data_IF_695341034003
#
_entry.id   IF_695341034003
#
_cell.length_a   1.000
_cell.length_b   1.000
_cell.length_c   1.000
_cell.angle_alpha   90.00
_cell.angle_beta   90.00
_cell.angle_gamma   90.00
#
_symmetry.space_group_name_H-M   'P 1'
#
loop_
_entity.id
_entity.type
_entity.pdbx_description
1 polymer ?
#
# COMPACT_ATOMS: atom_id res chain seq x y z
N UNK A 1 2.17 -66.30 22.15
CA UNK A 1 2.72 -66.07 23.37
C UNK A 1 4.35 -65.39 22.68
N UNK A 2 5.08 -64.44 22.81
CA UNK A 2 4.70 -63.46 23.82
C UNK A 2 5.32 -61.94 23.15
N UNK A 3 4.50 -60.67 23.95
CA UNK A 3 4.35 -59.14 23.04
C UNK A 3 6.22 -58.89 23.32
N UNK A 4 6.63 -57.87 22.76
CA UNK A 4 7.38 -56.64 23.18
C UNK A 4 6.82 -55.59 22.27
N UNK A 5 7.26 -54.27 22.45
CA UNK A 5 7.06 -53.03 22.24
C UNK A 5 8.01 -52.04 22.01
N UNK A 6 8.11 -51.47 20.64
CA UNK A 6 8.94 -50.31 20.19
C UNK A 6 9.70 -50.60 19.09
N UNK A 7 9.44 -49.64 17.95
CA UNK A 7 9.37 -47.87 18.47
C UNK A 7 9.31 -47.58 17.22
N UNK A 8 8.30 -46.29 17.95
CA UNK A 8 7.58 -45.40 17.35
C UNK A 8 8.76 -44.53 16.10
N UNK A 9 8.54 -44.36 14.76
CA UNK A 9 9.32 -43.74 13.88
C UNK A 9 8.61 -42.40 13.27
N UNK A 10 8.50 -41.66 14.41
CA UNK A 10 8.07 -40.20 14.39
C UNK A 10 7.70 -39.78 13.38
N UNK A 11 6.74 -39.41 12.94
CA UNK A 11 6.09 -37.99 12.64
C UNK A 11 6.37 -37.31 13.26
N UNK A 12 7.73 -36.72 12.43
CA UNK A 12 8.15 -35.22 13.11
C UNK A 12 7.13 -34.09 12.32
N UNK A 13 5.95 -33.54 13.11
CA UNK A 13 5.27 -32.44 13.19
C UNK A 13 6.49 -31.36 13.58
N UNK A 14 7.41 -30.88 12.62
CA UNK A 14 8.10 -29.92 13.03
C UNK A 14 7.11 -28.51 12.58
N UNK A 15 6.52 -27.75 13.72
CA UNK A 15 6.03 -26.30 13.31
C UNK A 15 6.86 -25.71 13.10
N UNK A 16 6.91 -25.18 11.98
CA UNK A 16 7.53 -24.15 11.61
C UNK A 16 7.13 -22.34 11.67
N UNK A 17 7.35 -21.52 12.72
CA UNK A 17 7.02 -20.16 12.14
C UNK A 17 7.44 -20.62 10.80
N UNK A 18 6.38 -19.41 10.01
CA UNK A 18 6.16 -19.25 8.44
C UNK A 18 6.93 -18.01 8.71
N UNK A 19 8.50 -18.17 8.15
CA UNK A 19 9.07 -17.18 7.69
C UNK A 19 8.87 -16.61 6.36
N UNK A 20 7.90 -15.28 6.91
CA UNK A 20 7.11 -14.81 5.94
C UNK A 20 8.69 -14.38 4.74
N UNK A 21 8.22 -15.05 3.26
CA UNK A 21 9.02 -14.57 2.24
C UNK A 21 9.71 -12.85 1.74
N UNK A 22 10.79 -12.71 1.65
CA UNK A 22 10.43 -11.56 1.13
C UNK A 22 10.28 -10.71 0.24
N UNK A 23 9.10 -11.66 -0.68
CA UNK A 23 8.30 -11.59 -1.66
C UNK A 23 7.02 -11.01 -0.90
N UNK A 24 6.55 -11.92 0.48
CA UNK A 24 5.25 -11.14 0.90
C UNK A 24 5.80 -10.27 1.66
N UNK A 25 6.49 -10.25 2.54
CA UNK A 25 7.13 -8.71 3.27
C UNK A 25 6.38 -7.23 2.24
N UNK A 26 7.13 -7.49 0.85
CA UNK A 26 7.02 -6.68 0.00
C UNK A 26 5.56 -6.97 -0.70
N UNK A 27 4.45 -7.48 -0.54
CA UNK A 27 3.20 -8.26 -0.76
C UNK A 27 3.27 -8.07 -2.70
N UNK A 28 4.92 -8.94 -2.68
CA UNK A 28 4.90 -9.02 -4.29
C UNK A 28 4.65 -10.26 -4.66
N UNK A 29 4.52 -10.90 -6.23
CA UNK A 29 4.87 -11.90 -6.63
C UNK A 29 6.35 -12.49 -6.51
N UNK A 30 6.65 -13.55 -6.37
CA UNK A 30 8.48 -14.47 -6.37
C UNK A 30 8.90 -13.79 -8.33
N UNK A 31 7.73 -13.57 -8.91
CA UNK A 31 8.19 -13.20 -10.52
C UNK A 31 8.09 -12.02 -10.85
N UNK A 32 8.00 -11.24 -9.91
CA UNK A 32 7.78 -9.68 -10.25
C UNK A 32 9.45 -9.33 -10.52
N UNK A 33 8.71 -8.42 -11.54
CA UNK A 33 9.57 -7.37 -12.10
C UNK A 33 10.32 -6.41 -11.21
N UNK A 34 11.99 -5.92 -11.10
CA UNK A 34 12.76 -4.80 -10.56
C UNK A 34 11.41 -3.66 -10.09
N UNK A 35 10.85 -3.12 -11.33
CA UNK A 35 10.21 -1.93 -11.20
C UNK A 35 9.09 -2.49 -10.05
N UNK A 36 8.68 -3.10 -9.93
CA UNK A 36 7.57 -3.98 -9.78
C UNK A 36 7.71 -3.50 -8.22
N UNK A 37 8.72 -4.58 -7.65
CA UNK A 37 9.47 -4.80 -6.45
C UNK A 37 10.16 -3.05 -5.64
N UNK A 38 10.34 -2.00 -6.31
CA UNK A 38 10.76 -0.70 -5.97
C UNK A 38 9.11 0.06 -6.10
N UNK A 39 8.31 -0.58 -6.67
CA UNK A 39 7.04 0.49 -6.79
C UNK A 39 6.08 0.00 -5.57
N UNK A 40 6.01 -1.76 -4.76
CA UNK A 40 6.06 -2.15 -4.17
C UNK A 40 6.51 -1.35 -2.54
N UNK A 41 7.36 -1.22 -2.92
CA UNK A 41 8.78 -0.90 -1.41
C UNK A 41 8.08 0.56 -1.21
N UNK A 42 8.59 1.17 -2.23
CA UNK A 42 7.73 2.78 -1.77
C UNK A 42 6.57 2.97 -1.69
N UNK A 43 5.60 2.26 -2.02
CA UNK A 43 4.25 2.12 -1.53
C UNK A 43 4.27 1.56 -0.12
N UNK A 44 5.06 0.36 0.62
CA UNK A 44 4.59 0.00 1.71
C UNK A 44 5.71 1.16 2.79
N UNK A 45 6.87 1.61 2.61
CA UNK A 45 7.55 2.49 2.91
C UNK A 45 6.64 4.04 3.66
N UNK A 46 6.06 4.05 2.67
CA UNK A 46 5.06 5.32 2.78
C UNK A 46 3.75 5.33 3.80
N UNK A 47 3.16 4.29 3.82
CA UNK A 47 2.36 3.61 4.84
C UNK A 47 2.68 3.13 5.89
N UNK A 48 3.71 2.65 6.42
CA UNK A 48 4.47 2.02 7.10
C UNK A 48 5.49 2.99 7.91
N UNK A 49 5.23 4.36 7.48
CA UNK A 49 6.85 5.03 7.99
C UNK A 49 6.64 5.19 9.32
N UNK A 50 7.25 5.54 10.55
CA UNK A 50 7.03 5.73 11.50
C UNK A 50 6.68 6.55 12.22
N UNK A 51 6.78 7.61 11.43
CA UNK A 51 6.66 8.96 11.30
C UNK A 51 5.21 9.43 11.10
N UNK A 52 4.36 8.42 10.11
CA UNK A 52 3.05 8.42 9.45
C UNK A 52 1.99 7.95 10.44
N UNK A 53 2.87 6.43 10.96
CA UNK A 53 2.10 5.97 12.13
C UNK A 53 1.98 6.58 12.94
N UNK A 54 3.11 6.82 13.61
CA UNK A 54 2.95 7.80 15.13
C UNK A 54 1.40 8.94 14.71
N UNK A 55 2.08 9.51 14.29
CA UNK A 55 0.96 10.53 13.85
C UNK A 55 -0.73 10.36 13.45
N UNK A 56 -1.10 9.43 12.61
CA UNK A 56 -2.15 8.69 12.57
C UNK A 56 -2.64 8.31 14.11
N UNK A 57 -1.81 7.63 14.58
CA UNK A 57 -2.18 6.95 15.84
C UNK A 57 -2.23 7.99 16.92
N UNK A 58 -1.70 8.85 17.45
CA UNK A 58 -1.59 10.25 18.14
C UNK A 58 -3.35 11.06 17.90
N UNK A 59 -3.91 11.38 16.32
CA UNK A 59 -4.39 11.89 15.83
C UNK A 59 -6.26 10.82 16.38
N UNK A 60 -5.73 9.35 16.57
CA UNK A 60 -7.16 8.35 17.16
C UNK A 60 -6.97 8.62 18.92
N UNK A 61 -6.01 8.35 19.21
CA UNK A 61 -5.47 8.29 20.75
C UNK A 61 -6.42 9.63 21.16
N UNK A 62 -6.18 11.11 20.82
CA UNK A 62 -6.87 12.03 21.35
C UNK A 62 -8.48 12.01 20.94
N UNK A 63 -8.98 11.28 19.56
CA UNK A 63 -10.22 11.20 19.66
C UNK A 63 -10.94 10.18 20.54
N UNK A 64 -10.08 9.09 20.97
CA UNK A 64 -10.98 8.69 22.51
C UNK A 64 -10.36 9.03 24.06
N UNK A 65 -10.73 9.89 24.39
CA UNK A 65 -10.48 10.72 25.78
C UNK A 65 -10.73 10.01 26.50
N UNK A 66 -10.02 9.01 27.31
CA UNK A 66 -10.30 8.70 28.65
C UNK A 66 -9.48 7.70 28.92
N UNK A 67 -8.34 7.74 30.16
CA UNK A 67 -7.57 6.86 30.80
C UNK A 67 -5.95 6.61 30.31
N UNK A 68 -5.05 7.17 31.79
CA UNK A 68 -4.05 7.18 32.03
C UNK A 68 -3.82 5.68 31.79
N UNK A 69 -2.46 5.66 30.62
CA UNK A 69 -1.82 3.88 30.50
C UNK A 69 -1.21 4.52 28.98
N UNK A 70 -1.30 5.44 28.09
CA UNK A 70 -1.14 5.32 26.50
C UNK A 70 0.38 5.32 26.41
N UNK A 71 1.42 5.70 27.50
CA UNK A 71 2.26 6.12 26.97
C UNK A 71 3.43 4.59 26.87
N UNK A 72 3.52 3.60 27.41
CA UNK A 72 3.91 2.62 27.64
C UNK A 72 3.22 1.91 25.96
N UNK A 73 2.08 2.02 25.45
CA UNK A 73 1.50 1.29 24.42
C UNK A 73 1.74 2.07 23.31
N UNK A 74 2.06 3.55 22.99
CA UNK A 74 2.14 4.13 21.76
C UNK A 74 3.87 3.93 21.51
N UNK A 75 4.89 3.56 22.95
CA UNK A 75 6.35 3.17 22.43
C UNK A 75 6.37 2.16 22.21
N UNK A 76 5.67 0.81 22.50
CA UNK A 76 5.59 -0.46 21.82
C UNK A 76 4.78 0.04 20.30
N UNK A 77 4.19 0.36 19.76
CA UNK A 77 3.59 0.88 18.65
C UNK A 77 5.03 1.54 17.64
N UNK A 78 4.99 2.51 18.28
CA UNK A 78 6.42 2.60 17.72
C UNK A 78 7.65 1.98 17.67
N UNK A 79 8.00 1.04 18.69
CA UNK A 79 8.65 -0.01 18.67
C UNK A 79 8.53 -1.63 17.05
N UNK A 80 7.06 -1.82 17.20
CA UNK A 80 6.40 -2.64 15.94
C UNK A 80 6.51 -1.78 14.77
N UNK A 81 6.31 -0.53 14.91
CA UNK A 81 6.49 0.18 13.30
C UNK A 81 7.65 0.46 12.80
N UNK A 82 8.61 0.71 13.79
CA UNK A 82 9.95 0.45 13.32
C UNK A 82 10.61 -1.05 12.85
N UNK A 83 10.19 -2.15 13.39
CA UNK A 83 10.70 -3.56 13.36
C UNK A 83 9.81 -3.71 11.75
N UNK A 84 8.64 -3.65 11.86
CA UNK A 84 8.04 -3.97 10.57
C UNK A 84 9.26 -3.19 9.68
N UNK A 85 9.37 -1.68 9.51
CA UNK A 85 10.22 -0.65 8.34
C UNK A 85 11.28 -1.62 8.31
N UNK A 86 12.28 -2.36 9.04
CA UNK A 86 12.96 -2.54 8.81
C UNK A 86 13.05 -3.43 8.54
N UNK A 87 12.27 -4.25 8.57
CA UNK A 87 11.92 -6.02 8.26
C UNK A 87 11.61 -5.83 6.30
N UNK A 88 10.92 -4.78 6.39
CA UNK A 88 10.60 -3.75 5.07
C UNK A 88 11.77 -4.05 3.80
N UNK A 89 12.68 -3.06 4.67
CA UNK A 89 13.60 -2.82 3.76
C UNK A 89 15.32 -4.08 3.76
N UNK A 90 15.19 -4.59 4.94
CA UNK A 90 15.94 -5.73 4.72
C UNK A 90 15.60 -7.03 3.04
N UNK A 91 14.32 -6.56 3.35
CA UNK A 91 13.58 -7.44 2.15
C UNK A 91 14.15 -6.48 0.99
N UNK A 92 13.74 -5.62 0.56
CA UNK A 92 13.53 -4.50 -0.27
C UNK A 92 15.58 -4.46 -0.78
N UNK A 93 16.31 -4.48 0.22
CA UNK A 93 17.57 -4.83 -0.22
C UNK A 93 18.26 -6.03 -0.76
N UNK A 94 17.49 -6.96 -0.50
CA UNK A 94 17.93 -8.01 -0.78
C UNK A 94 17.79 -8.39 -2.43
N UNK A 95 16.56 -8.11 -2.42
CA UNK A 95 15.85 -7.92 -3.68
C UNK A 95 15.67 -6.96 -5.04
N UNK A 96 16.27 -5.68 -4.62
CA UNK A 96 16.42 -4.94 -5.10
C UNK A 96 18.10 -4.98 -6.20
N UNK A 97 18.96 -5.90 -5.64
CA UNK A 97 19.84 -6.44 -6.28
C UNK A 97 19.47 -7.88 -6.80
N UNK A 98 19.70 -7.88 -8.39
CA UNK A 98 19.73 -8.85 -9.41
C UNK A 98 20.45 -10.37 -8.51
N UNK A 99 21.93 -9.81 -8.30
CA UNK A 99 22.52 -11.29 -7.63
C UNK A 99 21.91 -11.71 -6.28
N UNK A 100 21.61 -10.82 -6.11
CA UNK A 100 21.62 -11.42 -4.23
C UNK A 100 19.80 -11.51 -4.21
N UNK A 101 19.22 -11.42 -5.11
CA UNK A 101 17.86 -11.80 -5.24
C UNK A 101 17.79 -13.33 -5.70
N UNK A 102 18.58 -13.30 -7.03
CA UNK A 102 19.30 -15.00 -7.78
C UNK A 102 19.54 -15.77 -6.40
N UNK A 103 20.43 -14.79 -5.87
CA UNK A 103 21.14 -16.37 -4.46
C UNK A 103 20.12 -16.90 -3.47
N UNK A 104 19.10 -15.62 -3.21
CA UNK A 104 18.04 -15.86 -2.15
C UNK A 104 16.93 -16.91 -2.72
N UNK A 105 16.75 -16.73 -4.30
CA UNK A 105 16.05 -17.15 -4.89
C UNK A 105 16.78 -18.80 -4.83
N UNK A 106 17.63 -19.18 -4.78
CA UNK A 106 18.53 -20.31 -5.32
C UNK A 106 19.17 -21.31 -3.66
N UNK A 107 19.03 -20.18 -2.74
CA UNK A 107 19.54 -20.39 -1.60
C UNK A 107 18.60 -21.06 -0.35
N UNK A 108 17.44 -19.73 -0.13
CA UNK A 108 16.40 -19.41 0.62
C UNK A 108 16.95 -18.75 1.65
N UNK A 109 18.33 -17.70 1.40
CA UNK A 109 18.93 -17.60 2.77
C UNK A 109 19.37 -16.01 2.16
N UNK A 110 19.46 -15.26 3.11
CA UNK A 110 19.35 -13.77 3.05
C UNK A 110 20.84 -12.69 3.03
N UNK A 111 21.88 -14.11 3.88
CA UNK A 111 23.51 -14.00 3.82
C UNK A 111 23.67 -12.38 4.69
N UNK A 112 23.68 -12.80 5.82
CA UNK A 112 23.91 -11.76 6.95
C UNK A 112 25.22 -10.95 6.49
N UNK A 113 24.65 -9.58 6.34
CA UNK A 113 25.42 -8.11 7.24
C UNK A 113 24.89 -6.94 6.16
N UNK A 114 23.95 -6.75 7.12
CA UNK A 114 22.97 -5.73 6.67
C UNK A 114 22.07 -4.85 8.45
N UNK A 115 22.91 -4.47 9.17
CA UNK A 115 22.72 -3.63 10.27
C UNK A 115 24.33 -2.38 9.72
N UNK A 116 23.88 -1.73 9.17
CA UNK A 116 23.78 -0.58 8.87
C UNK A 116 23.14 0.32 10.06
N UNK A 117 23.51 1.20 10.97
CA UNK A 117 22.88 1.77 11.81
C UNK A 117 21.70 1.91 11.59
N UNK A 118 19.98 2.04 12.41
CA UNK A 118 19.20 2.69 12.08
C UNK A 118 19.21 4.03 11.44
N UNK A 119 20.33 4.89 11.88
CA UNK A 119 20.68 6.58 12.07
C UNK A 119 21.75 6.62 10.09
N UNK A 120 22.77 5.29 10.05
CA UNK A 120 23.01 5.43 8.67
C UNK A 120 22.04 5.00 7.25
N UNK A 121 21.11 4.38 7.81
CA UNK A 121 20.23 3.82 6.53
C UNK A 121 19.69 5.14 6.47
N UNK A 122 19.06 5.74 7.84
CA UNK A 122 18.40 7.33 7.29
C UNK A 122 18.82 8.08 6.87
N UNK A 123 19.99 8.21 7.19
CA UNK A 123 20.86 9.59 6.50
C UNK A 123 21.17 8.80 5.16
N UNK A 124 21.47 7.85 4.80
CA UNK A 124 21.79 7.33 3.39
C UNK A 124 20.51 7.50 2.30
N UNK A 125 19.04 7.43 3.18
CA UNK A 125 17.93 7.55 2.24
C UNK A 125 17.59 8.97 2.15
N UNK A 126 17.95 9.91 3.00
CA UNK A 126 17.76 10.70 2.68
C UNK A 126 18.80 12.00 2.10
N UNK A 127 20.03 10.94 1.90
CA UNK A 127 21.03 11.79 0.61
C UNK A 127 20.65 11.06 -0.44
N UNK A 128 20.25 10.08 -0.76
CA UNK A 128 19.70 9.27 -1.74
C UNK A 128 18.35 9.74 -2.47
N UNK A 129 17.33 9.90 -1.56
CA UNK A 129 16.27 10.29 -1.52
C UNK A 129 15.85 11.89 -1.07
N UNK A 130 16.00 12.99 -1.89
CA UNK A 130 15.40 14.13 -0.90
C UNK A 130 14.48 14.45 -0.62
N UNK A 131 14.67 15.35 0.97
CA UNK A 131 12.84 15.13 1.26
C UNK A 131 11.70 15.26 0.04
N UNK A 132 10.59 14.26 0.11
CA UNK A 132 9.95 14.53 -0.85
C UNK A 132 9.02 16.08 0.09
N UNK A 133 9.36 17.18 -0.68
CA UNK A 133 8.67 18.22 -0.61
C UNK A 133 6.84 17.84 -1.06
N UNK A 134 6.35 19.01 0.06
CA UNK A 134 4.38 18.76 -1.10
C UNK A 134 5.00 19.03 -2.21
N UNK A 135 5.68 20.20 -2.56
CA UNK A 135 5.92 21.02 -4.26
C UNK A 135 6.64 19.36 -5.27
N UNK A 136 7.29 18.44 -4.90
CA UNK A 136 7.44 16.96 -5.41
C UNK A 136 6.00 16.20 -5.78
N UNK A 137 5.55 16.58 -4.45
CA UNK A 137 4.01 14.96 -4.36
C UNK A 137 3.24 15.74 -5.62
N UNK A 138 3.26 17.54 -5.41
CA UNK A 138 2.60 18.30 -6.31
C UNK A 138 2.91 18.34 -8.04
N UNK A 139 4.68 18.12 -8.11
CA UNK A 139 4.82 18.09 -9.24
C UNK A 139 4.21 16.05 -9.91
N UNK A 140 4.74 15.61 -9.18
CA UNK A 140 4.49 14.12 -9.46
C UNK A 140 2.75 13.97 -9.50
N UNK A 141 1.82 14.65 -8.85
CA UNK A 141 0.58 15.12 -9.34
C UNK A 141 -0.07 15.43 -10.28
N UNK A 142 0.90 16.64 -10.71
CA UNK A 142 0.62 17.36 -11.91
C UNK A 142 1.33 15.98 -13.24
N UNK A 143 1.81 15.49 -13.38
CA UNK A 143 2.63 14.35 -14.14
C UNK A 143 1.86 12.91 -14.31
N UNK A 144 1.37 12.81 -13.01
CA UNK A 144 0.26 11.69 -12.69
C UNK A 144 -1.19 11.64 -13.20
N UNK A 145 -1.98 12.74 -12.90
CA UNK A 145 -3.34 12.58 -13.68
C UNK A 145 -3.22 13.44 -15.20
N UNK A 146 -4.27 12.89 -15.61
CA UNK A 146 -4.24 12.68 -17.11
C UNK A 146 -3.26 12.34 -18.32
N UNK A 147 -2.17 11.31 -17.47
CA UNK A 147 -1.46 10.59 -18.09
C UNK A 147 -2.16 9.11 -18.74
N UNK A 148 -1.12 8.71 -19.62
CA UNK A 148 -1.16 7.23 -20.02
C UNK A 148 -0.99 6.52 -18.60
N UNK A 149 -0.05 6.72 -17.33
CA UNK A 149 -0.01 5.54 -16.30
C UNK A 149 -0.99 5.63 -15.56
N UNK A 150 -2.37 7.07 -15.11
CA UNK A 150 -3.21 6.99 -14.87
C UNK A 150 -4.25 5.58 -15.22
N UNK A 151 -4.46 5.79 -16.40
CA UNK A 151 -5.17 5.21 -17.45
C UNK A 151 -4.90 3.87 -17.12
N UNK A 152 -3.75 3.45 -17.28
CA UNK A 152 -2.74 2.20 -17.36
C UNK A 152 -3.17 1.47 -15.61
N UNK A 153 -3.04 2.52 -14.69
CA UNK A 153 -3.02 2.20 -13.20
C UNK A 153 -4.77 1.52 -12.89
N UNK A 154 -6.00 2.29 -13.56
CA UNK A 154 -7.33 2.24 -13.62
C UNK A 154 -7.71 0.52 -14.54
N UNK A 155 -6.81 0.56 -15.38
CA UNK A 155 -7.28 -0.44 -16.27
C UNK A 155 -6.48 -2.07 -15.08
N UNK A 156 -5.43 -1.88 -14.67
CA UNK A 156 -5.01 -2.95 -13.56
C UNK A 156 -5.79 -3.47 -12.38
N UNK A 157 -6.18 -2.24 -11.55
CA UNK A 157 -7.19 -2.33 -11.13
C UNK A 157 -8.46 -2.63 -11.02
N UNK A 158 -9.08 -2.28 -12.49
CA UNK A 158 -10.38 -3.17 -13.24
C UNK A 158 -9.78 -4.85 -13.47
N UNK A 159 -8.69 -4.75 -13.66
CA UNK A 159 -8.58 -6.44 -13.87
C UNK A 159 -8.35 -7.57 -12.36
N UNK A 160 -7.36 -6.91 -11.34
CA UNK A 160 -7.19 -6.93 -10.45
C UNK A 160 -8.20 -7.18 -9.26
N UNK A 161 -9.76 -6.46 -9.29
CA UNK A 161 -10.56 -6.06 -8.62
C UNK A 161 -12.48 -6.69 -9.78
N UNK A 162 -11.51 -8.21 -10.73
CA UNK A 162 -12.45 -8.46 -11.20
C UNK A 162 -13.84 -7.06 -11.85
N UNK A 163 -13.79 -5.93 -11.25
CA UNK A 163 -14.39 -4.88 -11.81
C UNK A 163 -15.32 -4.48 -11.12
N UNK A 164 -14.36 -4.52 -9.47
CA UNK A 164 -15.38 -4.53 -8.54
C UNK A 164 -14.68 -2.71 -8.43
N UNK A 165 -15.62 -1.72 -7.92
CA UNK A 165 -15.01 -0.38 -8.00
C UNK A 165 -15.03 0.03 -6.60
N UNK A 166 -15.15 -0.86 -5.78
CA UNK A 166 -15.61 -0.30 -4.17
C UNK A 166 -14.36 -0.02 -3.36
N UNK A 167 -13.36 -0.42 -3.99
CA UNK A 167 -11.66 0.32 -3.39
C UNK A 167 -11.05 1.27 -4.50
N UNK A 168 -11.84 1.86 -5.05
CA UNK A 168 -11.35 2.39 -6.77
C UNK A 168 -9.96 3.85 -5.48
N UNK A 169 -10.84 4.87 -4.40
CA UNK A 169 -10.12 5.58 -4.40
C UNK A 169 -9.03 5.33 -3.55
N UNK A 170 -8.60 4.07 -2.75
CA UNK A 170 -7.66 4.13 -1.92
C UNK A 170 -7.12 3.51 -3.18
N UNK A 171 -7.09 2.57 -3.58
CA UNK A 171 -6.11 2.44 -5.14
C UNK A 171 -5.38 3.13 -5.88
N UNK A 172 -5.76 3.79 -6.16
CA UNK A 172 -5.42 5.12 -7.23
C UNK A 172 -5.12 6.06 -6.88
N UNK A 173 -3.68 6.78 -7.00
CA UNK A 173 -2.73 7.75 -6.61
C UNK A 173 -3.49 8.85 -7.18
N UNK A 174 -3.86 10.48 -6.19
CA UNK A 174 -4.43 11.38 -5.84
C UNK A 174 -5.88 11.19 -6.85
N UNK A 175 -6.73 10.20 -6.34
CA UNK A 175 -7.96 10.29 -6.86
C UNK A 175 -8.75 10.51 -5.61
N UNK A 176 -9.08 12.28 -5.96
CA UNK A 176 -10.26 12.74 -5.25
C UNK A 176 -11.52 12.98 -6.16
N UNK A 177 -12.53 12.99 -5.21
CA UNK A 177 -14.00 13.25 -5.21
C UNK A 177 -14.13 13.97 -6.53
N UNK A 178 -13.62 15.01 -6.74
CA UNK A 178 -13.39 16.41 -7.70
C UNK A 178 -13.22 15.77 -8.83
N UNK A 179 -12.54 14.61 -9.37
CA UNK A 179 -12.76 14.37 -10.67
C UNK A 179 -13.36 13.40 -11.29
N UNK A 180 -14.12 12.57 -10.33
CA UNK A 180 -15.34 11.96 -10.30
C UNK A 180 -15.95 11.47 -11.90
N UNK A 181 -16.06 12.87 -12.61
CA UNK A 181 -16.72 12.73 -13.88
C UNK A 181 -15.64 12.35 -15.06
N UNK A 182 -14.74 12.47 -15.13
CA UNK A 182 -13.59 12.32 -15.72
C UNK A 182 -13.28 10.69 -15.31
N UNK A 183 -13.16 10.21 -13.73
CA UNK A 183 -12.81 8.66 -13.70
C UNK A 183 -14.05 7.81 -14.36
N UNK A 184 -15.35 8.17 -14.63
CA UNK A 184 -16.67 7.78 -14.93
C UNK A 184 -16.25 7.81 -16.35
N UNK A 185 -15.82 8.90 -17.23
CA UNK A 185 -15.56 8.33 -18.55
C UNK A 185 -14.43 7.62 -18.58
N UNK A 186 -13.32 7.75 -18.40
CA UNK A 186 -12.76 6.51 -18.08
C UNK A 186 -12.74 5.17 -18.28
N UNK A 187 -13.91 4.96 -17.28
CA UNK A 187 -14.16 3.73 -16.80
C UNK A 187 -15.27 3.49 -18.01
N UNK A 188 -16.01 4.32 -18.49
CA UNK A 188 -16.96 3.95 -19.30
C UNK A 188 -16.00 3.75 -20.80
N UNK A 189 -15.32 3.97 -20.91
CA UNK A 189 -14.76 4.36 -22.10
C UNK A 189 -13.54 2.59 -22.50
N UNK A 190 -13.31 2.30 -21.20
CA UNK A 190 -12.49 1.46 -21.00
C UNK A 190 -13.62 -0.48 -21.39
N UNK A 191 -14.79 0.10 -20.76
CA UNK A 191 -15.80 -0.75 -21.00
C UNK A 191 -16.30 -0.99 -22.70
N UNK A 192 -16.12 0.20 -23.21
CA UNK A 192 -16.73 0.38 -24.76
C UNK A 192 -15.56 -0.34 -25.67
N UNK A 193 -14.11 -0.17 -24.99
CA UNK A 193 -13.49 -0.31 -25.75
C UNK A 193 -13.02 -2.09 -25.51
N UNK A 194 -13.73 -2.71 -25.11
CA UNK A 194 -14.03 -4.20 -24.36
C UNK A 194 -12.55 -4.49 -23.60
N UNK A 195 -11.60 -3.25 -22.79
CA UNK A 195 -10.69 -3.83 -21.99
C UNK A 195 -10.63 -4.23 -20.75
N UNK A 196 -11.64 -3.49 -20.41
CA UNK A 196 -12.44 -4.28 -19.45
C UNK A 196 -14.15 -4.95 -19.10
N UNK A 197 -14.19 -6.27 -19.19
CA UNK A 197 -15.48 -7.29 -19.00
C UNK A 197 -16.79 -6.30 -17.98
N UNK A 198 -17.60 -5.99 -18.68
CA UNK A 198 -18.52 -5.58 -17.86
C UNK A 198 -19.60 -6.64 -17.43
N UNK A 199 -19.57 -6.51 -15.52
CA UNK A 199 -19.77 -7.77 -14.57
C UNK A 199 -20.99 -7.18 -14.11
N UNK A 200 -21.81 -7.99 -13.40
CA UNK A 200 -22.94 -7.28 -12.50
C UNK A 200 -22.72 -6.64 -10.99
N UNK A 201 -21.05 -6.47 -10.71
CA UNK A 201 -20.75 -6.02 -10.03
C UNK A 201 -20.53 -4.78 -10.01
N UNK A 202 -19.24 -4.52 -11.28
CA UNK A 202 -19.08 -3.35 -11.94
C UNK A 202 -20.01 -2.72 -12.02
N UNK A 203 -21.35 -2.81 -12.89
CA UNK A 203 -22.51 -2.63 -13.34
C UNK A 203 -22.98 -1.64 -11.70
N UNK A 204 -22.79 -2.45 -10.78
CA UNK A 204 -23.27 -2.06 -9.37
C UNK A 204 -22.59 -0.88 -8.93
N UNK A 205 -21.39 -1.18 -8.56
CA UNK A 205 -20.06 -0.34 -8.00
C UNK A 205 -19.93 0.83 -8.85
N UNK A 206 -20.15 0.89 -9.91
CA UNK A 206 -20.32 2.11 -10.90
C UNK A 206 -21.32 3.20 -10.62
N UNK A 207 -22.57 2.32 -10.22
CA UNK A 207 -23.94 3.38 -10.06
C UNK A 207 -23.72 3.93 -8.49
N UNK A 208 -23.04 3.37 -7.85
CA UNK A 208 -22.80 3.94 -6.31
C UNK A 208 -21.53 4.84 -7.00
N UNK A 209 -20.67 4.58 -7.08
CA UNK A 209 -19.59 5.91 -8.27
C UNK A 209 -20.32 7.18 -8.72
N UNK A 210 -21.27 6.95 -9.61
CA UNK A 210 -21.89 7.91 -9.90
C UNK A 210 -23.08 8.86 -8.94
N UNK A 211 -23.61 8.15 -8.19
CA UNK A 211 -24.23 8.61 -7.18
C UNK A 211 -23.64 9.40 -6.02
N UNK A 212 -21.95 8.56 -6.03
CA UNK A 212 -21.10 9.99 -4.90
C UNK A 212 -20.55 10.71 -5.62
N UNK A 213 -20.75 11.10 -7.10
CA UNK A 213 -20.48 12.13 -8.14
C UNK A 213 -21.93 13.23 -7.78
N UNK A 214 -22.84 12.56 -7.78
CA UNK A 214 -23.79 13.52 -7.38
C UNK A 214 -23.71 14.10 -6.10
N UNK A 215 -23.81 13.65 -5.58
CA UNK A 215 -23.71 14.19 -4.14
C UNK A 215 -22.65 14.76 -4.02
N UNK A 216 -21.73 14.57 -4.10
CA UNK A 216 -20.53 15.66 -4.53
C UNK A 216 -20.59 17.10 -4.82
N UNK A 217 -20.54 16.87 -6.00
CA UNK A 217 -21.35 17.86 -6.65
C UNK A 217 -22.24 18.79 -6.34
N UNK A 218 -23.56 18.35 -5.35
CA UNK A 218 -24.52 18.95 -5.01
C UNK A 218 -24.24 19.99 -3.68
N UNK A 219 -22.78 18.92 -2.73
CA UNK A 219 -22.76 19.69 -1.73
C UNK A 219 -21.49 20.89 -2.00
N UNK A 220 -20.99 20.42 -3.49
CA UNK A 220 -19.68 21.95 -3.81
C UNK A 220 -20.77 23.20 -4.09
N UNK A 221 -21.56 22.70 -4.95
CA UNK A 221 -22.47 24.06 -5.75
C UNK A 221 -23.40 24.44 -4.10
N UNK A 222 -23.70 23.77 -3.03
CA UNK A 222 -24.12 24.41 -2.04
C UNK A 222 -23.52 25.11 -0.99
N UNK A 223 -22.10 24.63 -0.80
CA UNK A 223 -21.14 25.46 0.02
C UNK A 223 -20.60 26.68 -1.12
N UNK A 224 -20.42 26.47 -2.39
CA UNK A 224 -19.84 27.69 -3.51
C UNK A 224 -21.25 29.26 -2.76
N UNK A 225 -22.46 28.24 -2.87
CA UNK A 225 -23.87 29.77 -2.70
C UNK A 225 -23.50 30.23 -1.39
N UNK A 226 -23.32 29.13 -0.32
CA UNK A 226 -23.05 29.87 1.12
C UNK A 226 -21.97 31.23 1.11
N UNK A 227 -20.45 30.23 0.82
CA UNK A 227 -19.28 31.47 0.43
C UNK A 227 -19.79 32.72 -0.56
N UNK A 228 -20.51 32.95 -1.56
CA UNK A 228 -20.58 33.82 -2.21
C UNK A 228 -22.05 35.11 -1.08
N UNK A 229 -23.23 34.56 -0.90
CA UNK A 229 -23.86 35.03 0.59
C UNK A 229 -22.96 35.51 1.59
N UNK A 230 -22.08 35.35 2.08
CA UNK A 230 -21.06 35.07 3.17
C UNK A 230 -19.97 36.75 3.02
N UNK A 231 -19.97 36.48 1.65
CA UNK A 231 -18.53 37.76 0.93
C UNK A 231 -19.47 38.76 0.31
N UNK A 232 -20.98 38.81 0.11
CA UNK A 232 -21.97 40.20 -0.19
C UNK A 232 -22.69 40.93 0.87
#
# INVERSE_FOLDING_TARGET
MAKSASDRRAKQETGKEEKKTLYELLRVSPSASQSEITKAYRNLALLLHPDKVVHRLEQQAEATSKGEGKAADLEELKSEATRHFQELQAAYEVLKDPKRRKRYDETGSTGDDAAESFEEAYEYYRRVFPEFNSADIDSYRQVYLESAEEVQDILDFCHRFDGDLTHFFEYIPFSDKEHLPRYLRILRDLVDTKKVKKNATFVETLKQLETQAEKYAALVEKESKQLTKKNA
#
